data_IF_128376532868
#
_entry.id   IF_128376532868
#
_cell.length_a   1.000
_cell.length_b   1.000
_cell.length_c   1.000
_cell.angle_alpha   90.00
_cell.angle_beta   90.00
_cell.angle_gamma   90.00
#
_symmetry.space_group_name_H-M   'P 1'
#
loop_
_entity.id
_entity.type
_entity.pdbx_description
1 polymer ?
#
# COMPACT_ATOMS: atom_id res chain seq x y z
N UNK A 1 -7.92 7.02 5.00
CA UNK A 1 -7.38 5.80 4.99
C UNK A 1 -8.32 4.74 4.62
N UNK A 2 -7.58 3.23 4.09
CA UNK A 2 -8.55 2.33 3.16
C UNK A 2 -9.17 1.50 4.40
N UNK A 3 -8.42 0.92 5.29
CA UNK A 3 -9.33 -0.35 6.67
C UNK A 3 -9.30 0.13 7.34
N UNK A 4 -9.18 1.27 7.82
CA UNK A 4 -9.66 2.08 9.32
C UNK A 4 -9.04 1.77 10.28
N UNK A 5 -7.70 0.59 10.39
CA UNK A 5 -6.67 0.23 11.20
C UNK A 5 -5.17 0.18 10.39
N UNK A 6 -4.54 -0.30 11.96
CA UNK A 6 -3.08 -0.45 11.20
C UNK A 6 -3.38 -1.70 11.25
N UNK A 7 -2.19 -2.16 9.69
CA UNK A 7 -1.53 -3.26 8.98
C UNK A 7 -0.84 -4.44 10.23
N UNK A 8 -0.63 -3.81 11.54
CA UNK A 8 -0.04 -5.00 12.36
C UNK A 8 -0.57 -3.93 13.78
N UNK A 9 -1.26 -4.46 14.66
CA UNK A 9 -1.66 -4.25 15.88
C UNK A 9 -1.48 -5.46 16.91
N UNK A 10 -1.04 -5.94 17.75
CA UNK A 10 -0.99 -6.92 18.54
C UNK A 10 -1.55 -6.11 20.03
N UNK A 11 -1.91 -6.93 21.22
CA UNK A 11 -2.46 -6.32 22.55
C UNK A 11 -1.35 -5.47 23.37
N UNK A 12 -0.14 -5.52 23.21
CA UNK A 12 1.10 -5.58 23.54
C UNK A 12 2.50 -5.24 22.49
N UNK A 13 3.34 -3.98 22.54
CA UNK A 13 4.43 -3.96 21.57
C UNK A 13 5.06 -4.81 21.00
N UNK A 14 5.45 -6.20 21.91
CA UNK A 14 6.04 -7.12 21.24
C UNK A 14 5.63 -8.00 20.31
N UNK A 15 3.99 -8.23 20.63
CA UNK A 15 3.10 -8.51 19.90
C UNK A 15 3.41 -8.09 18.21
N UNK A 16 3.22 -6.62 18.61
CA UNK A 16 2.79 -5.94 17.20
C UNK A 16 4.41 -6.27 16.51
N UNK A 17 5.70 -5.90 16.86
CA UNK A 17 7.00 -6.14 16.60
C UNK A 17 7.00 -7.75 16.12
N UNK A 18 6.37 -8.68 16.33
CA UNK A 18 6.49 -10.03 15.67
C UNK A 18 5.36 -9.79 14.38
N UNK A 19 4.50 -9.43 14.57
CA UNK A 19 3.56 -9.16 13.74
C UNK A 19 4.51 -8.87 11.96
N UNK A 20 5.29 -7.59 12.47
CA UNK A 20 5.95 -6.35 12.22
C UNK A 20 6.82 -7.54 11.11
N UNK A 21 7.77 -8.32 12.06
CA UNK A 21 8.90 -9.15 11.46
C UNK A 21 8.18 -10.25 10.83
N UNK A 22 7.47 -10.90 11.08
CA UNK A 22 6.53 -11.67 10.37
C UNK A 22 6.03 -11.29 8.91
N UNK A 23 5.55 -10.12 8.90
CA UNK A 23 5.11 -9.56 7.72
C UNK A 23 3.59 -10.19 7.03
N UNK A 24 3.00 -10.89 7.65
CA UNK A 24 1.55 -11.52 7.26
C UNK A 24 0.48 -10.35 7.38
N UNK A 25 -0.13 -10.15 6.29
CA UNK A 25 -1.05 -8.59 6.05
C UNK A 25 -1.93 -9.26 5.66
N UNK A 26 -2.94 -9.02 6.76
CA UNK A 26 -5.13 -9.11 6.34
C UNK A 26 -5.45 -7.76 5.54
N UNK A 27 -6.00 -8.20 4.65
CA UNK A 27 -6.61 -7.47 3.90
C UNK A 27 -8.47 -7.55 4.19
N UNK A 28 -9.28 -6.67 4.12
CA UNK A 28 -10.58 -6.61 4.42
C UNK A 28 -11.24 -7.01 2.79
N UNK A 29 -12.54 -7.67 2.33
CA UNK A 29 -12.28 -7.77 1.15
C UNK A 29 -13.24 -6.96 0.45
N UNK A 30 -13.11 -5.80 0.90
CA UNK A 30 -13.63 -4.44 -0.45
C UNK A 30 -12.53 -4.19 -0.68
N UNK A 31 -11.09 -4.54 -0.55
CA UNK A 31 -9.76 -3.73 -1.27
C UNK A 31 -9.70 -4.68 -2.71
N UNK A 32 -9.53 -3.85 -3.78
CA UNK A 32 -9.58 -3.64 -4.81
C UNK A 32 -7.96 -4.65 -5.08
N UNK A 33 -8.04 -5.27 -5.97
CA UNK A 33 -6.42 -6.46 -6.24
C UNK A 33 -5.52 -5.15 -6.51
N UNK A 34 -5.43 -4.57 -7.13
CA UNK A 34 -4.45 -2.99 -7.44
C UNK A 34 -4.32 -2.41 -5.84
N UNK A 35 -5.05 -1.84 -5.36
CA UNK A 35 -5.03 -1.55 -4.01
C UNK A 35 -3.80 -2.62 -3.00
N UNK A 36 -4.55 -3.83 -2.68
CA UNK A 36 -3.78 -4.74 -2.27
C UNK A 36 -2.63 -4.97 -2.55
N UNK A 37 -1.93 -5.00 -3.58
CA UNK A 37 -0.75 -5.42 -4.43
C UNK A 37 0.56 -3.84 -4.18
N UNK A 38 -0.48 -2.56 -4.52
CA UNK A 38 0.57 -2.05 -3.96
C UNK A 38 1.00 -1.84 -2.55
N UNK A 39 0.04 -2.46 -1.52
CA UNK A 39 0.60 -2.19 -0.21
C UNK A 39 1.27 -3.34 0.13
N UNK A 40 1.01 -4.42 -0.63
CA UNK A 40 1.92 -5.53 -0.44
C UNK A 40 3.56 -5.23 -1.22
N UNK A 41 3.51 -4.41 -1.68
CA UNK A 41 4.96 -3.83 -1.92
C UNK A 41 5.40 -2.66 -1.66
N UNK A 42 4.77 -2.00 -0.63
CA UNK A 42 5.50 -1.34 0.38
C UNK A 42 5.78 -1.84 1.42
N UNK A 43 4.91 -2.42 1.50
CA UNK A 43 5.03 -3.21 3.48
C UNK A 43 6.15 -4.83 2.98
N UNK A 44 7.05 -4.73 1.89
CA UNK A 44 7.87 -5.73 1.63
C UNK A 44 8.86 -6.32 2.76
N UNK A 45 8.87 -6.82 3.62
CA UNK A 45 9.93 -7.30 4.52
C UNK A 45 11.59 -6.92 3.87
N UNK A 46 11.47 -7.26 3.27
CA UNK A 46 12.86 -7.09 2.50
C UNK A 46 13.17 -5.98 2.22
N UNK A 47 13.65 -5.11 2.94
CA UNK A 47 13.81 -3.67 2.02
C UNK A 47 14.46 -3.26 1.07
N UNK A 48 15.27 -3.75 0.52
CA UNK A 48 15.99 -4.18 -1.06
C UNK A 48 15.17 -4.21 -2.21
N UNK A 49 13.69 -4.76 -1.82
CA UNK A 49 12.84 -5.22 -2.89
C UNK A 49 11.28 -4.20 -2.49
N UNK A 50 11.45 -3.76 -1.93
CA UNK A 50 10.65 -3.06 -1.01
C UNK A 50 10.03 -1.38 -2.72
N UNK A 51 8.97 -1.63 -2.72
CA UNK A 51 9.17 -0.51 -3.86
C UNK A 51 8.95 0.62 -3.43
N UNK A 52 9.85 1.60 -4.51
CA UNK A 52 10.48 2.44 -4.46
C UNK A 52 11.69 2.73 -3.68
N UNK A 53 12.20 1.60 -3.14
CA UNK A 53 13.55 1.11 -2.46
C UNK A 53 15.09 1.47 -3.53
N UNK A 54 14.94 1.17 -4.68
CA UNK A 54 15.85 1.46 -6.15
C UNK A 54 16.11 2.60 -6.00
N UNK A 55 17.73 3.00 -5.65
CA UNK A 55 18.31 3.79 -6.10
C UNK A 55 18.69 4.66 -7.34
N UNK A 56 18.35 3.62 -8.56
CA UNK A 56 17.76 4.25 -9.70
C UNK A 56 16.31 5.04 -10.40
N UNK A 57 15.17 4.37 -9.49
CA UNK A 57 14.07 4.76 -9.75
C UNK A 57 13.50 5.34 -8.85
N UNK A 58 13.70 5.54 -7.80
CA UNK A 58 13.14 5.55 -6.47
C UNK A 58 11.69 5.54 -6.79
N UNK A 59 11.46 7.06 -6.24
CA UNK A 59 9.74 7.31 -6.37
C UNK A 59 8.95 7.34 -7.26
N UNK A 60 9.65 7.03 -8.73
CA UNK A 60 9.11 6.17 -9.90
C UNK A 60 8.00 5.29 -9.86
N UNK A 61 8.79 4.30 -8.91
CA UNK A 61 8.83 2.88 -8.87
C UNK A 61 6.68 3.13 -8.20
N UNK A 62 6.45 4.12 -7.47
CA UNK A 62 5.82 4.21 -6.78
C UNK A 62 4.16 4.46 -7.82
N UNK A 63 4.94 6.10 -8.24
CA UNK A 63 3.92 7.02 -9.32
C UNK A 63 3.73 6.01 -10.39
N UNK A 64 4.48 4.49 -11.05
CA UNK A 64 3.97 4.31 -11.99
C UNK A 64 3.00 2.42 -11.76
N UNK A 65 3.02 2.28 -10.67
CA UNK A 65 2.09 1.60 -10.24
C UNK A 65 0.62 1.49 -10.69
N UNK A 66 -0.03 0.42 -11.30
CA UNK A 66 -1.16 0.62 -11.33
C UNK A 66 -2.28 1.55 -10.24
N UNK A 67 -1.68 1.20 -9.36
CA UNK A 67 -2.63 1.61 -8.77
C UNK A 67 -2.57 3.45 -8.31
N UNK A 68 -1.65 3.81 -8.93
CA UNK A 68 -1.29 5.62 -9.01
C UNK A 68 -2.61 5.88 -9.96
N UNK A 69 -1.93 5.54 -11.56
CA UNK A 69 -2.60 5.24 -12.33
C UNK A 69 -4.49 5.73 -12.15
N UNK A 70 -5.30 4.50 -11.81
CA UNK A 70 -6.22 4.16 -10.83
C UNK A 70 -7.16 5.28 -10.00
N UNK A 71 -6.12 6.04 -9.00
CA UNK A 71 -6.56 7.16 -8.84
C UNK A 71 -6.27 8.23 -9.29
N UNK A 72 -5.54 8.52 -10.57
CA UNK A 72 -5.67 9.71 -11.20
C UNK A 72 -7.11 9.87 -11.96
N UNK A 73 -7.52 8.21 -12.88
CA UNK A 73 -8.52 8.45 -13.49
C UNK A 73 -9.79 8.71 -12.67
N UNK A 74 -9.93 8.26 -11.56
CA UNK A 74 -10.67 8.51 -10.47
C UNK A 74 -10.76 9.75 -9.88
N UNK A 75 -10.11 10.57 -9.96
CA UNK A 75 -9.65 12.05 -9.81
C UNK A 75 -10.26 13.35 -10.98
N UNK A 76 -10.01 12.62 -12.02
CA UNK A 76 -10.49 13.10 -13.23
C UNK A 76 -11.62 13.04 -13.59
N UNK A 77 -12.46 11.80 -13.17
CA UNK A 77 -13.69 11.56 -13.17
C UNK A 77 -14.44 12.57 -12.47
N UNK A 78 -14.23 12.84 -11.12
CA UNK A 78 -14.41 13.32 -10.25
C UNK A 78 -14.41 14.78 -10.12
N UNK A 79 -13.86 15.46 -10.75
CA UNK A 79 -13.66 17.08 -11.69
C UNK A 79 -14.56 17.32 -12.64
N UNK A 80 -14.60 16.21 -13.36
CA UNK A 80 -15.56 16.55 -14.72
C UNK A 80 -17.09 16.59 -14.39
N UNK A 81 -17.25 16.04 -13.47
CA UNK A 81 -19.19 15.63 -12.66
C UNK A 81 -19.42 16.75 -11.65
N UNK A 82 -18.39 17.56 -11.09
CA UNK A 82 -18.04 18.78 -10.41
C UNK A 82 -18.62 19.71 -11.46
N UNK A 83 -18.35 20.18 -12.68
CA UNK A 83 -18.41 21.28 -13.40
C UNK A 83 -19.07 20.91 -14.06
#
# INVERSE_FOLDING_TARGET
MLAGYPPFCGDDPYETYHQILGGDLQFPHNLDHFTIDIIKQLLQPDPTRRLGASTITGTKDVMGHTFSLSLSLSLSLSLSLSL
#
